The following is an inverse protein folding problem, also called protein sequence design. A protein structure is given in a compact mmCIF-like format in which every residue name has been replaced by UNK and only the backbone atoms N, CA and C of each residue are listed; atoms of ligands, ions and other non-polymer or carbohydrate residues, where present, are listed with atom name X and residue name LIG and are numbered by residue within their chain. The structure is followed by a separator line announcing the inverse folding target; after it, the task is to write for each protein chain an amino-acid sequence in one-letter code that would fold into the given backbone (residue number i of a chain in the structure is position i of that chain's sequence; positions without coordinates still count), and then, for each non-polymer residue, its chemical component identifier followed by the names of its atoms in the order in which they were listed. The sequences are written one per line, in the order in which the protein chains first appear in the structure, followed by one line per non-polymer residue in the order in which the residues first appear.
data_IF_014564989974
#
_entry.id   IF_014564989974
#
_cell.length_a   1.000
_cell.length_b   1.000
_cell.length_c   1.000
_cell.angle_alpha   90.00
_cell.angle_beta   90.00
_cell.angle_gamma   90.00
#
_symmetry.space_group_name_H-M   'P 1'
#
loop_
_entity.id
_entity.type
_entity.pdbx_description
1 polymer ?
#
# COMPACT_ATOMS: atom_id res chain seq x y z
N UNK A 1 -41.60 31.87 -8.54
CA UNK A 1 -42.53 31.82 -9.48
C UNK A 1 -41.79 30.87 -10.62
N UNK A 2 -43.24 30.04 -11.60
CA UNK A 2 -42.88 28.85 -12.26
C UNK A 2 -43.86 29.63 -13.07
N UNK A 3 -43.81 29.10 -14.53
CA UNK A 3 -42.79 28.96 -16.10
C UNK A 3 -43.59 30.12 -17.30
N UNK A 4 -43.37 28.93 -18.18
CA UNK A 4 -43.10 28.37 -19.59
C UNK A 4 -42.22 28.81 -20.40
N UNK A 5 -41.09 27.97 -21.01
CA UNK A 5 -41.69 26.54 -21.61
C UNK A 5 -42.23 26.15 -23.29
N UNK A 6 -41.20 25.70 -24.24
CA UNK A 6 -41.65 25.13 -25.36
C UNK A 6 -41.06 24.66 -26.03
N UNK A 7 -40.85 22.87 -26.06
CA UNK A 7 -40.27 22.14 -27.25
C UNK A 7 -41.09 21.75 -28.48
N UNK A 8 -40.33 21.54 -29.27
CA UNK A 8 -40.92 20.87 -30.48
C UNK A 8 -39.71 20.41 -31.48
N UNK A 9 -38.72 19.31 -31.54
CA UNK A 9 -39.14 18.50 -32.36
C UNK A 9 -39.21 17.46 -33.52
N UNK A 10 -38.24 17.13 -34.01
CA UNK A 10 -38.25 16.40 -35.71
C UNK A 10 -37.24 16.21 -36.08
N UNK A 11 -37.88 14.46 -36.47
CA UNK A 11 -36.80 13.28 -36.41
C UNK A 11 -37.35 13.27 -38.26
N UNK A 12 -35.96 12.77 -38.80
CA UNK A 12 -36.43 12.12 -40.43
C UNK A 12 -34.88 11.23 -40.47
N UNK A 13 -35.81 10.12 -40.88
CA UNK A 13 -35.13 8.75 -41.12
C UNK A 13 -34.60 8.28 -42.38
N UNK A 14 -33.49 7.80 -42.80
CA UNK A 14 -32.95 6.45 -43.08
C UNK A 14 -33.57 5.60 -44.66
N UNK A 15 -32.22 5.58 -45.45
CA UNK A 15 -32.69 4.66 -47.25
C UNK A 15 -30.97 5.38 -47.73
N UNK A 16 -30.60 4.56 -48.35
CA UNK A 16 -30.51 3.43 -49.06
C UNK A 16 -29.36 2.62 -49.51
N UNK A 17 -29.42 0.95 -49.91
CA UNK A 17 -28.45 -0.32 -50.55
C UNK A 17 -28.08 0.62 -51.71
N UNK A 18 -26.75 0.00 -51.78
CA UNK A 18 -26.28 -0.53 -53.10
C UNK A 18 -25.62 -1.37 -53.11
N UNK A 19 -26.10 -2.61 -54.20
CA UNK A 19 -25.33 -3.76 -54.22
C UNK A 19 -25.14 -4.09 -56.04
N UNK A 20 -23.96 -5.16 -55.42
CA UNK A 20 -23.53 -6.18 -57.09
C UNK A 20 -22.32 -5.49 -57.79
N UNK A 21 -21.59 -6.12 -58.24
CA UNK A 21 -21.53 -6.99 -59.28
C UNK A 21 -20.22 -7.49 -59.64
N UNK A 22 -20.04 -8.76 -59.66
CA UNK A 22 -18.97 -9.60 -60.44
C UNK A 22 -18.32 -9.64 -61.15
N UNK A 23 -16.69 -10.41 -61.42
CA UNK A 23 -16.37 -10.83 -62.18
C UNK A 23 -14.74 -11.98 -62.34
N UNK A 24 -14.77 -12.48 -63.13
CA UNK A 24 -13.95 -14.06 -62.23
C UNK A 24 -12.53 -13.57 -63.11
N UNK A 25 -11.72 -14.25 -62.81
CA UNK A 25 -10.11 -14.20 -63.21
C UNK A 25 -8.96 -15.36 -62.64
N UNK A 26 -8.95 -16.25 -63.13
CA UNK A 26 -7.57 -17.12 -62.72
C UNK A 26 -6.15 -17.00 -63.30
N UNK A 27 -5.79 -16.43 -62.01
CA UNK A 27 -4.28 -17.00 -62.94
C UNK A 27 -3.09 -17.13 -61.65
N UNK A 28 -2.19 -18.30 -61.63
CA UNK A 28 -1.56 -18.41 -60.14
C UNK A 28 0.09 -17.63 -60.53
N UNK A 29 0.48 -17.03 -60.02
CA UNK A 29 2.15 -17.35 -60.07
C UNK A 29 2.61 -17.97 -58.35
N UNK A 30 3.94 -18.93 -58.81
CA UNK A 30 4.31 -18.88 -57.72
C UNK A 30 5.07 -18.42 -57.17
N UNK A 31 5.48 -18.15 -55.77
CA UNK A 31 5.89 -17.43 -54.83
C UNK A 31 6.45 -17.95 -53.50
N UNK A 32 7.80 -18.35 -53.38
CA UNK A 32 8.23 -17.81 -51.74
C UNK A 32 7.30 -18.50 -50.73
N UNK A 33 7.84 -19.13 -50.02
CA UNK A 33 7.41 -20.18 -48.79
C UNK A 33 7.95 -18.84 -47.59
N UNK A 34 6.88 -17.99 -47.34
CA UNK A 34 7.02 -17.38 -45.67
C UNK A 34 6.80 -18.07 -44.42
N UNK A 35 7.94 -17.94 -44.15
CA UNK A 35 8.06 -18.28 -42.50
C UNK A 35 6.62 -17.85 -41.56
N UNK A 36 5.89 -19.39 -41.02
CA UNK A 36 5.02 -18.53 -40.08
C UNK A 36 5.69 -18.46 -38.61
N UNK A 37 5.62 -17.26 -38.22
CA UNK A 37 6.23 -16.98 -36.65
C UNK A 37 5.55 -18.12 -36.18
N UNK A 38 6.63 -18.46 -35.40
CA UNK A 38 6.36 -19.27 -34.05
C UNK A 38 5.01 -18.63 -33.31
N UNK A 39 4.24 -19.24 -32.57
CA UNK A 39 3.09 -18.63 -31.86
C UNK A 39 4.58 -18.49 -30.65
N UNK A 40 4.37 -17.42 -30.04
CA UNK A 40 5.17 -17.22 -28.87
C UNK A 40 4.20 -18.06 -27.77
N UNK A 41 4.43 -19.30 -26.87
CA UNK A 41 4.11 -19.64 -26.20
C UNK A 41 3.92 -18.68 -25.36
N UNK A 42 2.65 -18.50 -25.21
CA UNK A 42 1.59 -17.45 -23.60
C UNK A 42 2.78 -17.68 -22.26
N UNK A 43 3.37 -17.17 -22.10
CA UNK A 43 4.06 -17.93 -20.76
C UNK A 43 2.86 -17.88 -19.44
N UNK A 44 3.23 -18.81 -19.28
CA UNK A 44 2.33 -19.13 -17.99
C UNK A 44 1.68 -17.70 -17.26
N UNK A 45 0.70 -17.99 -16.47
CA UNK A 45 0.07 -16.88 -15.49
C UNK A 45 0.84 -17.18 -14.51
N UNK A 46 1.33 -16.36 -13.78
CA UNK A 46 2.23 -16.08 -12.34
C UNK A 46 1.61 -16.68 -11.23
N UNK A 47 1.24 -17.98 -11.09
CA UNK A 47 0.93 -17.97 -9.56
C UNK A 47 1.50 -17.44 -8.85
N UNK A 48 0.71 -16.77 -7.69
CA UNK A 48 1.11 -15.49 -6.98
C UNK A 48 2.13 -16.36 -6.24
N UNK A 49 3.17 -15.82 -6.79
CA UNK A 49 4.07 -15.86 -5.66
C UNK A 49 3.82 -15.67 -4.08
N UNK A 50 4.09 -16.63 -3.27
CA UNK A 50 4.37 -16.05 -1.85
C UNK A 50 5.17 -15.02 -1.91
N UNK A 51 4.76 -13.71 -1.01
CA UNK A 51 5.12 -12.26 -0.64
C UNK A 51 6.78 -12.46 -0.28
N UNK A 52 7.78 -12.23 -0.38
CA UNK A 52 9.38 -12.16 -0.02
C UNK A 52 9.06 -12.00 1.47
N UNK A 53 9.91 -13.01 2.04
CA UNK A 53 10.26 -12.29 3.65
C UNK A 53 12.14 -12.53 3.73
N UNK A 54 12.10 -11.72 4.98
CA UNK A 54 13.63 -12.00 5.23
C UNK A 54 13.72 -13.02 6.25
N UNK A 55 14.81 -13.85 5.62
CA UNK A 55 15.36 -15.09 6.39
C UNK A 55 15.76 -14.25 7.76
N UNK A 56 14.97 -15.58 8.84
CA UNK A 56 15.50 -14.83 9.89
C UNK A 56 16.94 -15.14 10.15
N UNK A 57 17.22 -14.46 11.13
CA UNK A 57 18.78 -14.12 11.69
C UNK A 57 19.78 -14.97 12.51
N UNK A 58 20.92 -15.13 13.22
CA UNK A 58 21.05 -15.90 14.15
C UNK A 58 20.16 -16.05 15.25
N UNK A 59 20.37 -16.75 16.04
CA UNK A 59 19.35 -17.36 17.32
C UNK A 59 17.44 -16.72 16.81
N UNK A 60 17.35 -17.24 15.50
CA UNK A 60 15.57 -16.68 15.33
C UNK A 60 15.18 -15.59 15.46
N UNK A 61 16.10 -14.31 15.36
CA UNK A 61 15.74 -13.28 15.45
C UNK A 61 15.19 -12.43 13.90
N UNK A 62 14.29 -12.13 13.82
CA UNK A 62 13.57 -11.43 12.61
C UNK A 62 14.56 -10.19 12.81
N UNK A 63 15.05 -10.42 11.21
CA UNK A 63 15.85 -8.90 10.96
C UNK A 63 14.76 -8.41 10.85
N UNK A 64 15.35 -6.73 10.51
CA UNK A 64 14.83 -5.70 10.60
C UNK A 64 14.50 -4.49 9.24
N UNK A 65 13.67 -4.73 8.48
CA UNK A 65 13.85 -4.09 7.23
C UNK A 65 13.79 -2.50 7.48
N UNK A 66 14.89 -1.55 6.63
CA UNK A 66 14.43 -0.19 6.94
C UNK A 66 14.60 0.46 5.24
N UNK A 67 15.43 -0.08 4.41
CA UNK A 67 15.63 0.24 3.37
C UNK A 67 16.07 -0.54 2.43
N UNK A 68 15.45 -0.43 0.91
CA UNK A 68 16.24 -1.37 -0.04
C UNK A 68 17.66 -1.13 -0.19
N UNK A 69 18.15 -1.79 -1.64
CA UNK A 69 19.14 -1.54 -1.70
C UNK A 69 19.50 0.04 -2.63
N UNK A 70 20.17 0.67 -2.54
CA UNK A 70 20.63 1.85 -2.90
C UNK A 70 20.96 2.28 -4.03
N UNK A 71 21.51 1.32 -5.07
CA UNK A 71 22.38 0.63 -6.16
C UNK A 71 21.49 0.58 -7.27
N UNK A 72 19.93 -0.06 -6.77
CA UNK A 72 19.70 -0.21 -7.97
C UNK A 72 17.71 0.37 -8.60
N UNK A 73 18.75 1.11 -8.65
CA UNK A 73 17.76 2.63 -9.36
C UNK A 73 17.05 3.27 -8.17
N UNK A 74 16.17 4.85 -8.80
CA UNK A 74 15.88 5.55 -8.02
C UNK A 74 14.33 5.17 -7.49
N UNK A 75 14.63 3.95 -6.64
CA UNK A 75 12.99 3.42 -5.82
C UNK A 75 13.20 4.24 -4.27
N UNK A 76 11.70 4.33 -3.98
CA UNK A 76 11.04 4.66 -2.90
C UNK A 76 9.68 4.22 -2.75
N UNK A 77 9.68 3.59 -1.32
CA UNK A 77 8.20 3.22 -0.69
C UNK A 77 7.58 4.18 -0.21
N UNK A 78 6.81 4.07 -0.20
CA UNK A 78 5.71 5.33 1.07
C UNK A 78 4.89 3.88 1.94
N UNK A 79 4.81 4.24 2.82
CA UNK A 79 4.14 3.13 3.80
C UNK A 79 3.48 4.18 4.88
N UNK A 80 2.59 3.73 5.55
CA UNK A 80 1.25 4.27 6.71
C UNK A 80 1.07 3.54 7.53
N UNK A 81 1.02 4.00 8.23
CA UNK A 81 0.77 3.34 9.37
C UNK A 81 -1.10 4.14 9.83
N UNK A 82 -1.91 2.95 10.40
CA UNK A 82 -3.60 3.06 9.94
C UNK A 82 -3.64 2.93 11.43
N UNK A 83 -3.25 3.52 12.44
CA UNK A 83 -3.39 3.71 14.28
C UNK A 83 -4.60 4.01 14.61
N UNK A 84 -4.95 3.21 15.51
CA UNK A 84 -6.45 3.43 16.77
C UNK A 84 -5.89 2.52 17.70
N UNK A 85 -5.99 3.26 18.98
CA UNK A 85 -5.40 3.23 20.21
C UNK A 85 -6.69 2.21 21.36
N UNK A 86 -6.78 1.70 22.36
CA UNK A 86 -7.60 1.41 22.77
C UNK A 86 -8.79 2.36 23.30
N UNK A 87 -8.19 3.69 23.38
CA UNK A 87 -9.34 4.48 23.79
C UNK A 87 -9.72 5.17 22.86
N UNK A 88 -9.63 5.47 21.39
CA UNK A 88 -10.02 6.20 20.45
C UNK A 88 -11.80 5.31 20.05
N UNK A 89 -11.82 4.40 20.64
CA UNK A 89 -13.31 4.03 20.29
C UNK A 89 -14.12 5.06 20.43
N UNK A 90 -14.98 5.53 21.76
CA UNK A 90 -15.78 6.45 21.90
C UNK A 90 -14.93 7.67 21.16
N UNK A 91 -14.16 7.77 20.82
CA UNK A 91 -13.56 8.68 20.31
C UNK A 91 -14.47 8.74 18.50
N UNK A 92 -14.16 7.61 18.17
CA UNK A 92 -14.76 7.22 17.06
C UNK A 92 -15.95 7.43 17.01
N UNK A 93 -16.68 6.86 17.72
CA UNK A 93 -18.49 6.90 18.30
C UNK A 93 -18.93 8.31 18.11
N UNK A 94 -18.20 9.12 18.86
CA UNK A 94 -18.44 10.40 18.96
C UNK A 94 -18.34 11.56 17.36
N UNK A 95 -18.03 11.16 16.68
CA UNK A 95 -17.48 11.20 14.73
C UNK A 95 -16.12 11.53 14.73
N UNK A 96 -15.03 11.62 15.52
CA UNK A 96 -14.14 11.63 15.35
C UNK A 96 -13.57 10.65 14.03
N UNK A 97 -12.44 11.20 13.64
CA UNK A 97 -12.19 10.46 12.04
C UNK A 97 -10.56 9.85 12.32
N UNK A 98 -9.86 8.56 12.24
CA UNK A 98 -9.20 7.97 12.06
C UNK A 98 -8.78 7.99 11.21
N UNK A 99 -9.61 7.33 10.47
CA UNK A 99 -9.25 7.11 8.89
C UNK A 99 -9.20 8.16 7.68
N UNK A 100 -8.57 8.16 7.06
CA UNK A 100 -8.42 8.96 5.83
C UNK A 100 -8.48 8.75 4.56
N UNK A 101 -9.71 8.92 3.87
CA UNK A 101 -10.12 9.13 2.35
C UNK A 101 -9.69 9.43 1.64
N UNK A 102 -9.04 10.53 2.18
CA UNK A 102 -9.11 11.83 1.14
C UNK A 102 -7.14 11.45 0.68
N UNK A 103 -6.92 10.92 1.78
CA UNK A 103 -5.25 10.57 1.34
C UNK A 103 -5.25 9.21 0.61
N UNK A 104 -6.32 8.47 0.72
CA UNK A 104 -6.16 6.80 -0.39
C UNK A 104 -6.63 7.44 -1.71
N UNK A 105 -7.52 8.49 -1.82
CA UNK A 105 -7.91 8.96 -2.90
C UNK A 105 -6.84 9.69 -3.64
N UNK A 106 -6.20 10.38 -3.20
CA UNK A 106 -4.85 11.09 -3.14
C UNK A 106 -3.70 9.99 -4.08
N UNK A 107 -3.55 8.95 -3.41
CA UNK A 107 -2.83 7.94 -3.67
C UNK A 107 -3.13 7.62 -4.84
N UNK A 108 -4.69 6.75 -4.56
CA UNK A 108 -5.06 6.45 -6.59
C UNK A 108 -5.09 7.36 -7.76
N UNK A 109 -5.06 8.55 -7.23
CA UNK A 109 -5.38 9.43 -8.41
C UNK A 109 -4.01 9.61 -8.88
N UNK A 110 -2.53 9.29 -7.62
CA UNK A 110 -1.05 9.84 -8.13
C UNK A 110 -0.73 8.10 -9.06
N UNK A 111 -1.48 7.42 -9.03
CA UNK A 111 -1.16 6.28 -9.03
C UNK A 111 0.26 5.28 -8.46
N UNK A 112 -0.05 5.86 -6.73
CA UNK A 112 1.25 5.96 -6.00
C UNK A 112 1.15 4.48 -4.90
N UNK A 113 1.43 3.10 -5.40
CA UNK A 113 1.71 2.00 -5.43
C UNK A 113 2.55 2.58 -3.27
N UNK A 114 1.61 1.75 -2.21
CA UNK A 114 1.90 2.07 -1.21
C UNK A 114 1.35 0.51 0.18
N UNK A 115 2.48 0.86 1.34
CA UNK A 115 2.21 -0.70 1.94
C UNK A 115 1.78 0.29 3.35
N UNK A 116 0.34 -0.04 4.04
CA UNK A 116 -0.02 0.23 4.68
C UNK A 116 0.08 -0.71 6.05
N UNK A 117 0.44 -0.67 7.25
CA UNK A 117 0.74 -0.87 8.20
C UNK A 117 -0.95 -0.95 9.51
N UNK A 118 -1.29 -1.76 9.19
CA UNK A 118 -3.01 -1.75 9.92
C UNK A 118 -2.71 -2.02 11.31
N UNK A 119 -3.68 -1.04 12.15
CA UNK A 119 -4.01 -2.10 13.60
C UNK A 119 -5.29 -3.00 13.65
N UNK A 120 -5.04 -4.23 14.19
CA UNK A 120 -6.64 -4.95 14.19
C UNK A 120 -7.67 -4.13 14.26
N UNK A 121 -7.50 -2.72 15.51
CA UNK A 121 -8.81 -2.16 15.78
C UNK A 121 -9.31 -1.14 14.88
N UNK A 122 -7.70 -0.75 14.27
CA UNK A 122 -8.92 0.31 12.94
C UNK A 122 -9.16 -0.58 12.25
N UNK A 123 -8.70 -2.06 11.63
CA UNK A 123 -9.45 -2.62 10.72
C UNK A 123 -11.48 -3.12 11.26
N UNK A 124 -11.10 -3.48 12.34
CA UNK A 124 -12.85 -3.39 12.95
C UNK A 124 -13.34 -2.33 13.34
N UNK A 125 -12.97 -0.90 13.28
CA UNK A 125 -13.66 0.10 12.97
C UNK A 125 -13.84 0.53 11.63
N UNK A 126 -13.17 0.71 10.86
CA UNK A 126 -13.23 0.70 9.23
C UNK A 126 -13.03 -0.37 8.30
N UNK A 127 -13.93 -1.63 8.93
CA UNK A 127 -14.23 -3.00 8.05
C UNK A 127 -14.13 -2.51 6.42
N UNK A 128 -15.01 -1.80 5.88
CA UNK A 128 -14.90 -1.93 4.60
C UNK A 128 -13.94 -0.82 4.14
N UNK A 129 -13.26 0.10 4.25
CA UNK A 129 -12.17 1.12 4.19
C UNK A 129 -10.60 -0.77 3.67
N UNK A 130 -10.83 -1.18 5.13
CA UNK A 130 -9.39 -2.27 5.15
C UNK A 130 -9.73 -3.25 4.47
N UNK A 131 -11.52 -3.89 3.69
CA UNK A 131 -11.53 -4.30 2.93
C UNK A 131 -11.10 -3.63 1.15
N UNK A 132 -11.50 -2.29 1.76
CA UNK A 132 -10.69 -1.68 -0.16
C UNK A 132 -9.26 -1.59 -0.08
N UNK A 133 -8.71 -1.48 0.61
CA UNK A 133 -7.47 -1.37 0.48
C UNK A 133 -6.99 -2.98 0.32
N UNK A 134 -7.14 -3.98 1.03
CA UNK A 134 -6.80 -5.33 0.90
C UNK A 134 -7.22 -6.06 -0.89
N UNK A 135 -8.01 -5.03 -1.46
CA UNK A 135 -8.46 -5.46 -2.66
C UNK A 135 -7.81 -4.70 -3.69
N UNK A 136 -7.62 -3.89 -3.16
CA UNK A 136 -6.95 -3.09 -4.42
C UNK A 136 -5.33 -2.71 -4.50
N UNK A 137 -4.75 -3.59 -6.02
CA UNK A 137 -3.42 -4.37 -6.09
C UNK A 137 -2.74 -2.84 -5.88
N UNK A 138 -2.81 -1.97 -5.79
CA UNK A 138 -1.94 -0.34 -5.61
C UNK A 138 -1.25 -0.60 -4.21
N UNK A 139 -2.57 -1.47 -2.76
CA UNK A 139 -1.98 -1.30 -2.00
C UNK A 139 -1.21 -2.74 -1.16
N UNK A 140 -0.45 -2.49 -0.38
CA UNK A 140 -0.11 -3.40 0.42
C UNK A 140 -1.17 -3.25 2.05
N UNK A 141 -1.07 -4.34 2.48
CA UNK A 141 -1.80 -4.30 4.21
C UNK A 141 -0.74 -5.35 4.74
N UNK A 142 -0.09 -4.80 6.19
CA UNK A 142 0.72 -5.20 7.30
C UNK A 142 0.36 -4.86 8.80
N UNK A 143 0.78 -6.07 8.98
CA UNK A 143 0.23 -5.59 10.82
C UNK A 143 0.80 -5.02 11.53
N UNK A 144 0.06 -4.15 12.27
CA UNK A 144 -0.10 -3.09 13.26
C UNK A 144 0.32 -2.72 15.18
N UNK A 145 0.44 -4.17 15.33
CA UNK A 145 -0.36 -4.96 16.74
C UNK A 145 -1.85 -4.51 16.69
N UNK A 146 -2.77 -5.05 17.68
CA UNK A 146 -4.01 -4.60 17.46
C UNK A 146 -4.75 -3.43 18.11
N UNK A 147 -4.04 -2.94 19.04
CA UNK A 147 -4.50 -1.43 19.78
C UNK A 147 -3.14 -0.73 20.08
N UNK A 148 -2.08 -0.54 19.18
CA UNK A 148 -1.11 0.22 19.17
C UNK A 148 -0.10 0.69 20.42
N UNK A 149 -0.54 -0.65 20.81
CA UNK A 149 0.61 -0.61 22.47
C UNK A 149 2.09 -1.03 21.98
N UNK A 150 2.97 -0.51 22.27
CA UNK A 150 4.24 -0.57 22.64
C UNK A 150 4.34 -1.97 23.23
N UNK A 151 5.20 -2.93 22.20
CA UNK A 151 6.38 -3.67 22.60
C UNK A 151 7.45 -3.94 23.25
N UNK A 152 7.87 -2.66 23.58
CA UNK A 152 9.30 -2.36 24.77
C UNK A 152 8.67 -1.57 25.48
N UNK A 153 9.16 -1.65 27.25
CA UNK A 153 8.97 -0.13 27.72
C UNK A 153 9.42 1.22 27.19
N UNK A 154 8.65 2.03 28.03
CA UNK A 154 9.63 3.14 27.65
C UNK A 154 9.62 4.04 25.72
N UNK A 155 8.59 3.27 25.44
CA UNK A 155 8.25 3.73 23.48
C UNK A 155 7.18 4.80 23.73
N UNK A 156 7.62 6.10 23.90
CA UNK A 156 7.08 7.50 23.61
C UNK A 156 6.09 7.61 24.05
N UNK A 157 5.97 7.19 25.28
CA UNK A 157 4.29 7.14 25.90
C UNK A 157 3.34 5.81 26.40
N UNK A 158 3.71 5.35 25.04
CA UNK A 158 2.43 4.23 24.70
C UNK A 158 2.67 3.23 25.76
N UNK A 159 1.16 2.63 25.82
CA UNK A 159 0.96 1.47 26.67
C UNK A 159 2.04 0.44 26.51
N UNK A 160 2.42 -0.55 27.34
CA UNK A 160 3.22 -1.38 27.00
C UNK A 160 2.67 -2.83 27.62
N UNK A 161 2.57 -3.57 26.27
CA UNK A 161 2.01 -5.00 26.35
C UNK A 161 2.36 -5.91 27.11
N UNK A 162 2.21 -6.89 27.64
CA UNK A 162 3.06 -8.07 28.48
C UNK A 162 3.51 -8.87 27.41
N UNK A 163 5.23 -9.52 27.65
CA UNK A 163 5.65 -10.03 26.62
C UNK A 163 4.69 -11.37 26.50
N UNK A 164 4.24 -11.95 27.26
CA UNK A 164 3.52 -13.63 27.21
C UNK A 164 2.48 -13.10 25.92
N UNK A 165 1.65 -11.74 26.05
CA UNK A 165 0.51 -11.72 25.25
C UNK A 165 1.09 -10.86 23.83
N UNK A 166 2.07 -11.07 23.22
CA UNK A 166 2.94 -10.16 22.24
C UNK A 166 2.64 -11.17 20.90
N UNK A 167 2.51 -11.87 21.01
CA UNK A 167 2.21 -13.14 19.91
C UNK A 167 0.68 -13.41 20.16
N UNK A 168 -0.42 -12.93 20.76
CA UNK A 168 -1.66 -13.02 20.62
C UNK A 168 -1.85 -12.18 20.25
N UNK A 169 -1.52 -11.04 20.59
CA UNK A 169 -1.74 -9.54 19.79
C UNK A 169 -1.48 -8.95 18.52
N UNK A 170 -0.70 -10.00 17.73
CA UNK A 170 -0.13 -9.74 16.51
C UNK A 170 -1.12 -10.71 15.96
N UNK A 171 -1.79 -11.76 16.50
CA UNK A 171 -2.77 -13.17 15.92
C UNK A 171 -4.36 -12.32 15.86
N UNK A 172 -4.66 -11.26 17.25
CA UNK A 172 -5.86 -11.23 17.39
C UNK A 172 -6.02 -9.98 15.83
N UNK A 173 -4.74 -9.34 16.08
CA UNK A 173 -4.49 -8.57 14.36
C UNK A 173 -5.32 -8.97 12.99
N UNK A 174 -4.36 -10.27 12.92
CA UNK A 174 -4.86 -10.93 11.76
C UNK A 174 -6.27 -11.41 11.91
N UNK A 175 -6.73 -11.91 12.74
CA UNK A 175 -8.19 -12.01 13.01
C UNK A 175 -9.09 -11.13 12.55
N UNK A 176 -8.64 -9.91 13.25
CA UNK A 176 -9.56 -8.65 12.60
C UNK A 176 -9.79 -8.45 10.94
N UNK A 177 -8.48 -8.21 10.48
CA UNK A 177 -8.05 -8.32 9.23
C UNK A 177 -9.43 -9.21 7.82
N UNK A 178 -9.20 -10.26 8.85
CA UNK A 178 -10.08 -12.05 8.02
C UNK A 178 -11.28 -11.13 8.21
N UNK A 179 -11.82 -10.97 9.73
CA UNK A 179 -13.32 -10.62 9.76
C UNK A 179 -13.63 -9.22 8.85
N UNK A 180 -13.01 -8.58 8.53
CA UNK A 180 -13.15 -7.45 7.52
C UNK A 180 -13.02 -7.86 6.46
N UNK A 181 -12.46 -8.74 6.10
CA UNK A 181 -12.64 -9.35 4.31
C UNK A 181 -11.57 -9.13 4.09
N UNK A 182 -10.07 -8.73 4.71
CA UNK A 182 -8.87 -8.56 4.41
C UNK A 182 -8.05 -10.31 4.68
N UNK A 183 -8.02 -10.75 3.38
CA UNK A 183 -7.62 -12.36 3.38
C UNK A 183 -5.88 -11.93 2.60
N UNK A 184 -5.06 -11.29 2.23
CA UNK A 184 -3.69 -11.30 1.77
C UNK A 184 -2.93 -10.21 2.72
N UNK A 185 -3.26 -10.19 3.78
CA UNK A 185 -2.64 -9.36 4.46
C UNK A 185 -0.76 -10.19 4.16
N UNK A 186 0.08 -8.67 4.30
CA UNK A 186 1.68 -9.54 4.01
C UNK A 186 1.76 -10.48 5.86
N UNK A 187 2.87 -11.18 5.74
CA UNK A 187 3.78 -11.44 6.57
C UNK A 187 4.77 -10.44 7.21
N UNK A 188 4.68 -9.22 7.41
CA UNK A 188 5.33 -8.10 7.73
C UNK A 188 4.58 -7.63 8.83
N UNK A 189 5.57 -7.10 10.30
CA UNK A 189 5.00 -6.54 11.38
C UNK A 189 6.07 -4.76 11.61
N UNK A 190 4.93 -4.29 11.96
CA UNK A 190 5.69 -2.75 12.46
C UNK A 190 5.49 -2.48 13.53
N UNK A 191 6.72 -2.53 14.22
CA UNK A 191 6.42 -1.03 15.63
C UNK A 191 5.47 -0.35 16.07
N UNK A 192 4.80 -0.08 17.02
CA UNK A 192 4.00 0.88 16.92
C UNK A 192 5.12 1.74 18.33
N UNK A 193 5.14 3.12 17.39
CA UNK A 193 6.44 3.59 18.35
C UNK A 193 7.64 3.64 17.50
N UNK A 194 7.57 2.34 16.92
CA UNK A 194 9.50 1.75 16.15
C UNK A 194 10.13 1.14 17.74
N UNK A 195 9.92 1.04 18.47
CA UNK A 195 10.78 0.16 19.31
C UNK A 195 11.07 -1.08 19.46
N UNK A 196 11.36 -1.89 19.73
CA UNK A 196 12.24 -3.21 19.44
C UNK A 196 13.27 -3.67 20.23
N UNK A 197 13.22 -4.83 20.63
CA UNK A 197 14.78 -5.27 20.94
C UNK A 197 14.43 -6.88 21.07
N UNK A 198 15.37 -7.61 21.27
CA UNK A 198 15.92 -8.93 20.83
C UNK A 198 14.66 -9.86 20.80
N UNK A 199 13.94 -9.71 22.29
CA UNK A 199 12.96 -10.74 22.56
C UNK A 199 11.80 -10.00 21.93
N UNK A 200 11.44 -9.07 21.20
CA UNK A 200 10.14 -9.10 20.49
C UNK A 200 10.22 -9.94 19.23
N UNK A 201 11.98 -9.01 18.50
CA UNK A 201 12.21 -10.08 17.11
C UNK A 201 12.15 -11.26 17.07
N UNK A 202 12.46 -12.17 18.00
CA UNK A 202 12.71 -13.58 18.41
C UNK A 202 10.60 -13.63 18.38
N UNK A 203 10.27 -13.11 18.65
CA UNK A 203 8.43 -13.35 19.05
C UNK A 203 7.74 -13.45 17.45
N UNK A 204 8.26 -12.22 17.09
CA UNK A 204 7.72 -12.39 15.24
C UNK A 204 8.57 -13.31 14.30
N UNK A 205 10.48 -13.78 14.52
CA UNK A 205 10.68 -14.43 13.81
C UNK A 205 10.01 -16.18 14.11
N UNK A 206 9.69 -16.52 15.48
CA UNK A 206 8.66 -17.58 15.42
C UNK A 206 7.25 -17.94 14.93
N UNK A 207 6.71 -16.44 14.42
CA UNK A 207 5.49 -16.23 14.04
C UNK A 207 5.75 -16.27 12.22
N UNK A 208 7.14 -16.14 11.96
CA UNK A 208 7.70 -15.73 10.43
C UNK A 208 7.47 -14.77 9.90
N UNK A 209 7.30 -13.67 10.36
CA UNK A 209 7.18 -12.46 10.18
C UNK A 209 8.08 -11.45 9.64
N UNK A 210 8.51 -10.69 8.92
CA UNK A 210 9.30 -9.74 8.88
C UNK A 210 9.20 -8.38 9.41
N UNK A 211 10.38 -7.74 10.07
CA UNK A 211 9.82 -6.25 10.99
C UNK A 211 10.29 -5.33 9.78
N UNK A 212 9.29 -4.59 9.48
CA UNK A 212 9.66 -3.22 8.46
C UNK A 212 9.64 -1.89 9.26
N UNK A 213 10.95 -0.86 9.76
CA UNK A 213 11.08 0.17 9.56
C UNK A 213 10.76 1.10 8.48
N UNK A 214 11.69 1.79 8.97
CA UNK A 214 12.14 3.04 8.16
C UNK A 214 13.05 3.41 7.95
N UNK A 215 14.01 4.54 7.21
CA UNK A 215 15.19 5.39 6.84
C UNK A 215 14.57 6.90 7.09
N UNK A 216 13.39 6.95 6.18
CA UNK A 216 13.26 8.28 6.52
C UNK A 216 11.66 8.34 7.28
N UNK A 217 11.79 9.44 8.29
CA UNK A 217 10.94 9.73 8.86
C UNK A 217 10.04 11.15 8.55
N UNK A 218 9.11 11.44 8.14
CA UNK A 218 8.01 12.02 7.64
C UNK A 218 7.88 13.57 8.70
N UNK A 219 7.75 12.99 9.87
CA UNK A 219 6.93 14.25 11.08
C UNK A 219 5.74 14.61 10.75
N UNK A 220 4.97 13.85 9.89
CA UNK A 220 3.47 14.17 9.83
C UNK A 220 2.53 13.78 11.06
N UNK A 221 3.05 13.13 11.76
CA UNK A 221 2.37 12.85 13.46
C UNK A 221 2.36 13.85 14.04
N UNK A 222 1.37 14.40 14.30
CA UNK A 222 0.61 16.23 14.93
C UNK A 222 0.65 17.53 14.34
N UNK A 223 1.85 16.92 13.04
CA UNK A 223 2.21 18.10 12.41
C UNK A 223 1.06 18.81 11.52
N UNK A 224 0.79 20.08 11.75
CA UNK A 224 -0.16 21.31 11.37
C UNK A 224 0.30 21.67 9.81
N UNK A 225 2.04 21.80 10.11
CA UNK A 225 2.27 22.53 8.40
C UNK A 225 3.01 21.47 7.50
N UNK A 226 1.88 21.59 6.99
CA UNK A 226 2.52 20.41 5.35
C UNK A 226 3.82 20.62 4.57
N UNK A 227 3.95 21.75 4.11
CA UNK A 227 5.19 22.43 3.70
C UNK A 227 6.19 22.09 3.99
N UNK A 228 6.35 22.21 5.84
CA UNK A 228 7.79 21.43 6.83
C UNK A 228 7.96 20.03 6.43
N UNK A 229 6.67 19.20 6.61
CA UNK A 229 6.73 17.65 6.52
C UNK A 229 7.18 17.71 4.76
N UNK A 230 6.88 18.17 4.25
CA UNK A 230 7.33 17.68 2.63
C UNK A 230 8.45 18.30 2.12
N UNK A 231 9.38 19.02 2.88
CA UNK A 231 10.60 19.46 2.47
C UNK A 231 11.56 18.09 3.17
N UNK A 232 11.03 17.52 4.90
CA UNK A 232 11.55 16.90 5.59
C UNK A 232 11.96 15.91 4.48
N UNK A 233 10.60 15.07 4.40
CA UNK A 233 10.53 14.02 3.19
C UNK A 233 11.14 14.05 1.92
N UNK A 234 11.63 15.21 1.32
CA UNK A 234 12.11 15.65 0.05
C UNK A 234 13.51 15.75 0.25
N UNK A 235 14.11 16.00 1.38
CA UNK A 235 15.48 16.21 1.97
C UNK A 235 15.99 14.92 2.16
N UNK A 236 15.00 13.87 3.03
CA UNK A 236 15.56 12.63 3.40
C UNK A 236 15.66 11.52 2.12
N UNK A 237 14.54 11.35 1.39
CA UNK A 237 14.47 10.44 0.69
C UNK A 237 15.83 10.50 -0.02
N UNK A 238 16.32 8.80 -0.15
CA UNK A 238 17.32 8.59 -0.84
C UNK A 238 16.95 7.29 -1.94
N UNK A 239 17.73 6.55 -2.82
CA UNK A 239 17.25 5.26 -3.75
C UNK A 239 17.02 3.97 -2.47
N UNK A 240 16.23 3.49 -2.68
CA UNK A 240 15.52 1.70 -1.84
C UNK A 240 15.02 2.73 -0.58
N UNK A 241 14.66 4.29 0.28
CA UNK A 241 14.18 4.62 1.12
C UNK A 241 13.09 3.92 1.18
N UNK A 242 12.69 4.08 2.29
CA UNK A 242 11.21 3.39 3.02
C UNK A 242 10.59 4.41 4.21
N UNK A 243 9.65 5.40 3.42
CA UNK A 243 9.15 6.75 3.85
C UNK A 243 7.94 5.80 5.13
N UNK A 244 8.19 6.46 6.27
CA UNK A 244 6.90 6.37 7.40
C UNK A 244 6.53 7.66 7.07
N UNK A 245 4.87 7.62 7.05
CA UNK A 245 3.71 8.64 7.22
C UNK A 245 2.64 7.83 7.98
N UNK A 246 1.33 8.78 8.33
CA UNK A 246 0.23 7.95 8.88
C UNK A 246 -0.61 8.24 7.84
N UNK A 247 -2.09 7.03 7.68
CA UNK A 247 -3.30 7.44 7.61
C UNK A 247 -4.45 7.90 8.60
N UNK A 248 -3.78 7.59 9.87
CA UNK A 248 -4.54 8.30 10.90
C UNK A 248 -5.22 9.88 10.93
N UNK A 249 -6.08 10.15 10.22
CA UNK A 249 -6.49 11.82 9.89
C UNK A 249 -6.54 12.85 10.79
N UNK A 250 -7.26 12.13 11.93
CA UNK A 250 -6.62 12.91 13.71
C UNK A 250 -5.49 13.37 13.85
N UNK A 251 -4.78 12.32 13.95
CA UNK A 251 -3.29 12.40 14.25
C UNK A 251 -2.42 12.75 13.55
N UNK A 252 -2.88 12.89 11.88
CA UNK A 252 -2.17 13.47 10.89
C UNK A 252 -2.54 13.85 9.90
N UNK A 253 -3.20 15.22 10.26
CA UNK A 253 -4.28 15.73 9.45
C UNK A 253 -3.83 16.29 8.04
N UNK A 254 -2.00 16.64 7.83
CA UNK A 254 -1.74 17.18 6.79
C UNK A 254 -0.91 16.61 5.78
N UNK A 255 -1.01 14.80 5.64
CA UNK A 255 -0.56 13.68 5.01
C UNK A 255 -0.98 13.39 4.12
N UNK A 256 -2.45 13.75 3.20
CA UNK A 256 -2.71 14.26 2.25
C UNK A 256 -1.87 15.49 1.15
N UNK A 257 -1.97 16.33 1.77
CA UNK A 257 -1.13 17.49 1.42
C UNK A 257 0.16 17.36 0.74
N UNK A 258 0.67 16.90 2.30
CA UNK A 258 1.79 16.25 2.05
C UNK A 258 2.19 15.38 0.64
N UNK A 259 1.35 14.05 0.29
CA UNK A 259 1.38 13.18 -0.63
C UNK A 259 1.00 13.49 -1.54
N UNK A 260 0.38 14.89 -1.77
CA UNK A 260 -0.20 15.84 -3.10
C UNK A 260 0.96 16.88 -3.67
N UNK A 261 2.29 17.01 -2.52
CA UNK A 261 3.45 17.91 -2.88
C UNK A 261 4.28 16.68 -3.53
N UNK A 262 4.92 15.99 -2.70
CA UNK A 262 6.11 15.55 -2.72
C UNK A 262 6.19 14.35 -3.94
N UNK A 263 4.80 13.85 -3.92
CA UNK A 263 5.05 12.74 -5.04
C UNK A 263 5.35 13.33 -6.25
N UNK A 264 5.01 14.25 -7.00
CA UNK A 264 5.46 15.20 -8.08
C UNK A 264 6.72 15.37 -8.33
N UNK A 265 7.46 15.79 -7.03
CA UNK A 265 8.78 16.35 -7.03
C UNK A 265 9.35 15.47 -6.47
N UNK A 266 9.31 13.98 -6.44
CA UNK A 266 9.83 12.74 -6.38
C UNK A 266 10.02 12.40 -7.59
N UNK A 267 9.03 12.56 -8.56
CA UNK A 267 9.07 12.27 -9.96
C UNK A 267 10.30 12.73 -10.74
N UNK A 268 9.87 14.26 -10.64
CA UNK A 268 10.67 15.05 -11.15
C UNK A 268 12.33 14.85 -10.86
N UNK A 269 12.13 14.69 -9.60
CA UNK A 269 13.52 13.76 -9.14
C UNK A 269 14.74 12.07 -9.94
N UNK A 270 13.41 11.67 -10.48
CA UNK A 270 13.42 10.53 -11.42
C UNK A 270 13.54 9.40 -10.64
N UNK A 271 12.66 9.57 -9.34
CA UNK A 271 11.73 8.74 -8.68
C UNK A 271 10.66 7.63 -9.16
N UNK A 272 10.50 5.93 -8.30
CA UNK A 272 9.62 5.26 -9.15
C UNK A 272 9.19 5.15 -7.62
N UNK A 273 7.85 5.15 -7.56
CA UNK A 273 7.40 4.21 -5.84
C UNK A 273 6.85 3.14 -6.34
N UNK A 274 6.99 2.05 -5.34
CA UNK A 274 7.17 0.75 -5.19
C UNK A 274 6.60 0.36 -4.01
N UNK A 275 6.47 -0.86 -4.06
CA UNK A 275 5.61 -1.03 -2.48
C UNK A 275 6.91 -1.86 -1.99
N UNK A 276 6.52 -2.12 -0.16
CA UNK A 276 7.71 -2.49 0.68
C UNK A 276 7.83 -4.00 0.29
N UNK A 277 7.07 -5.06 -0.28
CA UNK A 277 7.62 -6.29 -0.60
C UNK A 277 8.50 -6.12 -2.25
N UNK A 278 8.55 -5.25 -2.95
CA UNK A 278 9.32 -5.45 -4.46
C UNK A 278 11.11 -4.80 -3.25
N UNK A 279 11.21 -4.08 -2.58
CA UNK A 279 12.14 -3.67 -2.13
C UNK A 279 12.70 -4.80 -1.06
N UNK A 280 12.04 -5.63 -0.75
CA UNK A 280 12.58 -6.66 0.10
C UNK A 280 12.67 -8.08 -0.60
N UNK A 281 12.01 -8.09 -2.19
CA UNK A 281 12.21 -9.00 -2.95
C UNK A 281 13.62 -8.59 -3.96
N UNK A 282 14.39 -7.46 -3.83
CA UNK A 282 15.18 -6.96 -4.59
C UNK A 282 16.53 -6.89 -3.63
N UNK A 283 16.18 -6.95 -2.38
CA UNK A 283 17.42 -7.46 -0.85
C UNK A 283 17.97 -8.25 -1.03
N UNK A 284 19.00 -8.50 -0.55
CA UNK A 284 20.29 -9.71 -0.11
C UNK A 284 19.50 -10.50 0.84
N UNK A 285 19.38 -12.04 1.15
CA UNK A 285 18.75 -12.84 2.19
C UNK A 285 16.91 -12.71 2.23
N UNK A 286 16.19 -12.32 1.33
CA UNK A 286 14.75 -12.62 1.16
C UNK A 286 14.92 -14.20 0.82
N UNK A 287 13.60 -14.47 0.94
CA UNK A 287 13.06 -15.82 0.77
C UNK A 287 11.99 -15.78 0.28
#
# INVERSE_FOLDING_TARGET
MIPPARRIAAVTAVCALGAALAACGTERPAGTTRPVPARSSVSASPSASRPPVLTPGPNGLTPVFEHGPRTLGKTVAFTFDADMTADEGPRAAAGEHFDNPGLIGALRALKVPATVFMTGRWAEQYPDEARSLGADPQFEVANHSYSHYAFTPSCYGLPTIDASRMRADVERANTAFRKAGLRDALPYFRFPGGCYNDQVLRTLGGLGMTAVQWDVVSGDAFATDADAVAKQVLDGVKPGSVVIMHCTRSAAPTTETVVRTVVPELRKRGYRFVKVSQLIGESPGHR
#
